data_IF_756927501156
#
_entry.id   IF_756927501156
#
_cell.length_a   1.000
_cell.length_b   1.000
_cell.length_c   1.000
_cell.angle_alpha   90.00
_cell.angle_beta   90.00
_cell.angle_gamma   90.00
#
_symmetry.space_group_name_H-M   'P 1'
#
loop_
_entity.id
_entity.type
_entity.pdbx_description
1 polymer ?
#
# COMPACT_ATOMS: atom_id res chain seq x y z
N UNK A 1 -2.22 47.74 -58.54
CA UNK A 1 -2.78 47.67 -56.88
C UNK A 1 -1.83 46.05 -56.62
N UNK A 2 -0.91 46.33 -55.66
CA UNK A 2 -0.01 45.41 -55.04
C UNK A 2 -1.29 44.98 -54.13
N UNK A 3 -1.39 43.46 -54.20
CA UNK A 3 -2.46 42.21 -53.40
C UNK A 3 -0.82 42.42 -52.31
N UNK A 4 -1.42 42.44 -51.30
CA UNK A 4 -1.13 42.17 -49.80
C UNK A 4 -1.87 41.15 -49.19
N UNK A 5 -0.62 40.12 -49.02
CA UNK A 5 -0.95 38.75 -48.36
C UNK A 5 -0.55 39.05 -47.12
N UNK A 6 -1.17 38.33 -46.20
CA UNK A 6 -1.17 37.97 -44.83
C UNK A 6 -0.93 36.36 -44.99
N UNK A 7 -0.48 35.84 -44.00
CA UNK A 7 -0.38 34.68 -43.40
C UNK A 7 -0.72 34.34 -42.43
N UNK A 8 -1.22 33.55 -42.46
CA UNK A 8 -2.58 32.97 -40.80
C UNK A 8 -1.42 32.00 -40.26
N UNK A 9 -1.11 32.10 -39.54
CA UNK A 9 -0.07 31.06 -38.76
C UNK A 9 -1.63 30.43 -37.75
N UNK A 10 -1.38 28.82 -37.33
CA UNK A 10 -2.05 28.21 -36.22
C UNK A 10 -1.66 28.64 -34.80
N UNK A 11 -2.43 29.27 -34.26
CA UNK A 11 -2.60 29.63 -32.57
C UNK A 11 -2.08 29.05 -32.14
N UNK A 12 -0.88 29.04 -30.44
CA UNK A 12 -0.64 28.40 -29.98
C UNK A 12 -1.92 27.90 -28.90
N UNK A 13 -1.55 26.46 -28.14
CA UNK A 13 -2.12 26.00 -27.18
C UNK A 13 -1.44 25.20 -26.02
N UNK A 14 -1.72 24.81 -25.09
CA UNK A 14 -1.46 23.82 -24.14
C UNK A 14 -2.33 22.74 -23.38
N UNK A 15 -1.60 21.96 -23.09
CA UNK A 15 -2.77 20.72 -22.34
C UNK A 15 -1.89 20.71 -21.26
N UNK A 16 -2.65 20.62 -20.49
CA UNK A 16 -2.78 20.18 -18.36
C UNK A 16 -3.60 18.43 -18.26
N UNK A 17 -2.23 17.58 -17.11
CA UNK A 17 -2.90 16.72 -17.24
C UNK A 17 -2.88 17.13 -15.06
N UNK A 18 -4.31 16.48 -14.84
CA UNK A 18 -4.89 16.37 -13.03
C UNK A 18 -5.20 15.70 -12.90
N UNK A 19 -4.02 14.85 -12.09
CA UNK A 19 -3.55 14.37 -11.17
C UNK A 19 -2.57 14.64 -10.39
N UNK A 20 -2.45 13.87 -9.01
CA UNK A 20 -1.22 14.51 -7.91
C UNK A 20 0.02 13.66 -8.45
N UNK A 21 0.62 14.17 -7.91
CA UNK A 21 2.21 14.36 -7.73
C UNK A 21 2.79 13.40 -7.31
N UNK A 22 2.22 12.80 -6.03
CA UNK A 22 2.44 11.69 -5.08
C UNK A 22 1.06 11.04 -4.76
N UNK A 23 0.79 9.63 -5.09
CA UNK A 23 -0.16 8.83 -4.98
C UNK A 23 0.09 7.09 -4.06
N UNK A 24 -0.19 7.08 -2.84
CA UNK A 24 -0.26 5.60 -2.24
C UNK A 24 -1.14 4.71 -3.30
N UNK A 25 -0.38 3.55 -3.28
CA UNK A 25 -1.27 2.42 -4.46
C UNK A 25 -2.05 2.43 -3.79
N UNK A 26 -3.13 1.89 -4.91
CA UNK A 26 -4.61 1.28 -4.58
C UNK A 26 -4.63 0.69 -5.40
N UNK A 27 -6.20 -0.38 -5.00
CA UNK A 27 -6.45 -1.49 -6.16
C UNK A 27 -7.24 -0.94 -7.16
N UNK A 28 -7.67 0.35 -7.36
CA UNK A 28 -8.47 1.05 -8.21
C UNK A 28 -7.63 2.13 -8.99
N UNK A 29 -7.72 2.20 -10.24
CA UNK A 29 -7.24 2.79 -11.39
C UNK A 29 -7.65 4.46 -11.24
N UNK A 30 -6.31 5.19 -11.21
CA UNK A 30 -6.71 6.67 -11.06
C UNK A 30 -6.94 7.27 -12.44
N UNK A 31 -7.96 7.81 -12.29
CA UNK A 31 -8.67 9.06 -13.60
C UNK A 31 -7.62 10.18 -13.22
N UNK A 32 -7.08 9.92 -14.70
CA UNK A 32 -6.08 11.45 -15.02
C UNK A 32 -7.04 12.15 -15.99
N UNK A 33 -7.33 13.63 -15.25
CA UNK A 33 -8.23 14.69 -16.00
C UNK A 33 -7.13 14.98 -16.84
N UNK A 34 -7.59 15.13 -18.13
CA UNK A 34 -6.86 16.29 -19.58
C UNK A 34 -6.99 17.49 -19.82
N UNK A 35 -7.00 18.39 -19.98
CA UNK A 35 -7.51 19.81 -20.42
C UNK A 35 -6.43 20.17 -21.61
N UNK A 36 -6.94 21.23 -22.38
CA UNK A 36 -6.51 21.79 -23.35
C UNK A 36 -7.60 23.50 -23.55
N UNK A 37 -6.00 24.13 -23.57
CA UNK A 37 -6.28 25.62 -23.82
C UNK A 37 -7.42 25.91 -24.56
N UNK A 38 -7.45 25.03 -25.68
CA UNK A 38 -8.12 25.66 -26.81
C UNK A 38 -9.02 24.91 -27.26
N UNK A 39 -9.76 24.03 -26.35
CA UNK A 39 -11.11 22.91 -25.93
C UNK A 39 -11.33 21.85 -26.99
N UNK A 40 -9.64 21.65 -27.42
CA UNK A 40 -9.98 20.54 -28.43
C UNK A 40 -9.62 19.07 -27.38
N UNK A 41 -10.52 17.92 -27.88
CA UNK A 41 -10.03 16.59 -27.26
C UNK A 41 -9.65 15.65 -27.36
N UNK A 42 -8.93 15.63 -28.63
CA UNK A 42 -8.03 14.68 -29.26
C UNK A 42 -7.08 14.20 -28.46
N UNK A 43 -7.35 13.87 -27.27
CA UNK A 43 -5.85 13.58 -26.21
C UNK A 43 -4.95 12.41 -26.87
N UNK A 44 -4.21 12.14 -26.53
CA UNK A 44 -3.11 11.04 -26.89
C UNK A 44 -2.22 11.25 -25.76
N UNK A 45 -2.88 10.10 -24.58
CA UNK A 45 -2.36 9.77 -22.60
C UNK A 45 -1.81 8.87 -23.03
N UNK A 46 -0.24 8.50 -23.17
CA UNK A 46 0.57 7.24 -23.07
C UNK A 46 1.35 7.57 -21.41
N UNK A 47 1.49 6.66 -20.48
CA UNK A 47 2.37 5.89 -20.20
C UNK A 47 4.10 5.66 -20.57
N UNK A 48 5.39 6.58 -20.65
CA UNK A 48 6.43 6.05 -20.80
C UNK A 48 6.76 5.25 -20.25
N UNK A 49 7.61 5.41 -19.21
CA UNK A 49 8.05 4.45 -18.15
C UNK A 49 7.22 4.47 -17.07
N UNK A 50 7.91 3.29 -15.75
CA UNK A 50 7.19 3.54 -14.38
C UNK A 50 6.23 2.35 -14.10
N UNK A 51 5.54 1.86 -12.88
CA UNK A 51 4.80 0.97 -12.39
C UNK A 51 3.41 1.50 -12.67
N UNK A 52 2.92 1.57 -14.40
CA UNK A 52 1.76 2.32 -14.25
C UNK A 52 1.20 1.29 -15.79
N UNK A 53 -0.15 1.20 -15.43
CA UNK A 53 -0.62 1.29 -16.90
C UNK A 53 -1.84 1.79 -17.44
N UNK A 54 -2.17 2.46 -18.29
CA UNK A 54 -3.44 3.24 -18.67
C UNK A 54 -4.42 1.94 -19.01
N UNK A 55 -5.85 1.98 -18.63
CA UNK A 55 -7.05 1.31 -18.93
C UNK A 55 -7.68 1.67 -19.05
N UNK A 56 -8.71 1.53 -20.12
CA UNK A 56 -10.06 2.50 -20.87
C UNK A 56 -9.84 4.34 -20.98
N UNK A 57 -8.64 4.12 -21.59
CA UNK A 57 -8.41 5.72 -22.02
C UNK A 57 -7.71 6.72 -21.15
N UNK A 58 -8.15 6.93 -20.04
CA UNK A 58 -7.54 8.09 -18.87
C UNK A 58 -7.45 7.67 -17.88
N UNK A 59 -7.65 6.12 -17.06
CA UNK A 59 -7.55 5.28 -16.34
C UNK A 59 -6.00 4.58 -15.99
N UNK A 60 -5.46 5.17 -15.11
CA UNK A 60 -3.82 4.98 -14.65
C UNK A 60 -4.14 3.58 -13.69
N UNK A 61 -4.08 2.49 -13.80
CA UNK A 61 -3.66 1.59 -12.83
C UNK A 61 -2.19 1.48 -12.23
N UNK A 62 -2.30 1.50 -11.27
CA UNK A 62 -0.63 1.26 -10.48
C UNK A 62 -0.13 -0.24 -10.34
N UNK A 63 0.96 -0.44 -10.82
CA UNK A 63 1.28 -1.95 -10.83
C UNK A 63 2.11 -2.10 -9.64
N UNK A 64 2.25 -1.36 -8.99
CA UNK A 64 3.59 -1.16 -7.74
C UNK A 64 4.20 0.13 -7.49
N UNK A 65 5.25 0.37 -6.42
CA UNK A 65 6.02 1.51 -5.96
C UNK A 65 7.07 2.01 -7.29
N UNK A 66 7.20 3.19 -7.07
CA UNK A 66 7.70 3.87 -8.43
C UNK A 66 7.83 5.10 -8.77
N UNK A 67 8.07 5.65 -9.54
CA UNK A 67 7.89 7.18 -10.85
C UNK A 67 7.27 6.55 -11.95
N UNK A 68 5.78 6.91 -12.17
CA UNK A 68 5.54 6.88 -13.16
C UNK A 68 5.65 8.01 -14.13
N UNK A 69 6.09 7.81 -15.17
CA UNK A 69 6.71 8.98 -16.54
C UNK A 69 4.72 9.09 -16.87
N UNK A 70 4.33 9.78 -17.17
CA UNK A 70 3.10 10.15 -17.98
C UNK A 70 3.36 11.15 -19.57
N UNK A 71 3.19 10.99 -20.81
CA UNK A 71 2.90 11.97 -21.74
C UNK A 71 2.00 12.16 -22.14
N UNK A 72 1.00 13.37 -21.94
CA UNK A 72 -0.52 13.86 -22.88
C UNK A 72 -0.01 14.63 -23.95
N UNK A 73 -0.61 14.71 -25.65
CA UNK A 73 -0.12 15.03 -26.29
C UNK A 73 -1.63 15.39 -26.83
N UNK A 74 -1.98 16.59 -27.35
CA UNK A 74 -2.75 17.12 -28.45
C UNK A 74 -2.10 17.75 -30.05
N UNK A 75 -2.92 17.11 -31.40
CA UNK A 75 -2.31 16.83 -32.31
C UNK A 75 -2.61 18.72 -32.83
N UNK A 76 -3.84 18.89 -32.32
CA UNK A 76 -4.01 20.20 -33.16
C UNK A 76 -4.92 20.27 -33.77
N UNK A 77 -5.45 21.31 -34.51
CA UNK A 77 -6.30 21.18 -35.64
C UNK A 77 -6.07 22.54 -36.73
N UNK A 78 -6.68 23.28 -37.66
CA UNK A 78 -6.71 23.98 -38.62
C UNK A 78 -6.23 25.14 -38.16
N UNK A 79 -6.77 25.70 -36.97
CA UNK A 79 -6.84 26.82 -35.97
C UNK A 79 -5.56 26.41 -35.04
N UNK A 80 -5.47 25.28 -34.27
CA UNK A 80 -4.31 25.06 -33.28
C UNK A 80 -3.49 24.46 -33.45
N UNK A 81 -1.98 24.71 -33.42
CA UNK A 81 -0.85 24.04 -32.91
C UNK A 81 -0.66 22.82 -32.20
N UNK A 82 -0.40 21.80 -32.39
CA UNK A 82 0.02 20.82 -32.07
C UNK A 82 0.73 21.43 -30.03
N UNK A 83 0.03 20.55 -28.68
CA UNK A 83 1.07 20.42 -27.35
C UNK A 83 1.18 19.15 -26.75
N UNK A 84 2.27 19.55 -25.90
CA UNK A 84 2.98 18.28 -25.48
C UNK A 84 3.27 18.49 -24.44
N UNK A 85 3.20 17.93 -23.46
CA UNK A 85 3.51 17.97 -21.74
C UNK A 85 3.92 16.41 -21.61
N UNK A 86 4.92 16.05 -20.37
CA UNK A 86 5.27 15.22 -19.46
C UNK A 86 4.91 15.67 -18.21
N UNK A 87 4.33 14.56 -17.46
CA UNK A 87 4.12 14.62 -15.98
C UNK A 87 5.13 13.27 -15.40
N UNK A 88 5.56 13.42 -13.77
CA UNK A 88 5.60 12.58 -13.17
C UNK A 88 5.24 12.21 -11.97
N UNK A 89 4.62 10.82 -11.59
CA UNK A 89 3.84 10.95 -10.40
C UNK A 89 4.41 9.97 -9.75
N UNK A 90 5.25 9.84 -8.43
CA UNK A 90 5.69 9.24 -7.35
C UNK A 90 4.15 8.22 -6.86
N UNK A 91 4.80 7.23 -6.65
CA UNK A 91 3.64 6.23 -6.18
C UNK A 91 4.41 5.51 -5.15
N UNK A 92 4.07 5.45 -3.74
CA UNK A 92 4.34 5.14 -2.97
C UNK A 92 3.49 3.87 -2.57
N UNK A 93 4.02 2.78 -1.57
CA UNK A 93 3.03 1.75 -1.01
C UNK A 93 2.15 2.43 -0.46
N UNK A 94 0.84 1.82 0.19
CA UNK A 94 -0.23 1.49 0.72
C UNK A 94 0.07 1.55 2.41
N UNK A 95 -0.06 2.10 3.17
CA UNK A 95 -0.43 2.24 4.87
C UNK A 95 -1.50 1.09 4.49
N UNK A 96 -0.61 -0.45 6.05
CA UNK A 96 -1.89 -1.36 6.76
C UNK A 96 -1.89 -0.95 7.84
N UNK A 97 -2.94 -1.40 8.75
CA UNK A 97 -2.44 -1.75 10.08
C UNK A 97 -3.27 -3.11 10.62
N UNK A 98 -2.61 -3.79 11.43
CA UNK A 98 -3.11 -4.94 11.77
C UNK A 98 -4.03 -4.79 12.78
N UNK A 99 -5.50 -5.57 13.20
CA UNK A 99 -6.69 -5.82 14.31
C UNK A 99 -6.02 -7.19 14.75
N UNK A 100 -5.45 -7.05 16.08
CA UNK A 100 -5.52 -8.21 16.67
C UNK A 100 -6.50 -8.66 17.85
N UNK A 101 -7.25 -9.20 17.57
CA UNK A 101 -8.06 -9.41 18.57
C UNK A 101 -7.78 -9.66 20.25
N UNK A 102 -8.45 -8.86 21.52
CA UNK A 102 -8.20 -9.29 22.89
C UNK A 102 -7.94 -10.63 23.11
N UNK A 103 -6.81 -10.90 23.08
CA UNK A 103 -6.71 -12.49 24.27
C UNK A 103 -7.20 -11.89 25.97
N UNK A 104 -7.77 -13.17 26.35
CA UNK A 104 -7.54 -13.28 27.82
C UNK A 104 -7.38 -12.81 28.44
N UNK A 105 -7.23 -11.85 29.64
CA UNK A 105 -5.98 -11.71 30.61
C UNK A 105 -5.85 -12.76 31.60
N UNK A 106 -6.24 -13.42 31.39
CA UNK A 106 -5.69 -15.22 32.57
C UNK A 106 -6.29 -16.63 31.57
N UNK A 107 -5.28 -16.78 30.96
CA UNK A 107 -5.31 -18.60 30.69
C UNK A 107 -5.14 -19.82 31.38
N UNK A 108 -6.14 -20.26 31.41
CA UNK A 108 -5.47 -21.86 32.17
C UNK A 108 -5.04 -22.86 31.09
N UNK A 109 -3.13 -23.28 31.90
CA UNK A 109 -2.54 -24.23 31.31
C UNK A 109 -3.51 -25.61 30.83
N UNK A 110 -3.54 -25.79 29.39
CA UNK A 110 -4.29 -26.79 28.57
C UNK A 110 -2.85 -27.03 27.43
N UNK A 111 -3.31 -28.58 27.32
CA UNK A 111 -3.13 -29.29 25.87
C UNK A 111 -3.51 -28.62 24.63
N UNK A 112 -4.79 -28.23 24.70
CA UNK A 112 -5.19 -27.99 23.73
C UNK A 112 -4.94 -26.35 22.89
N UNK A 113 -4.21 -25.61 21.98
CA UNK A 113 -3.56 -25.06 21.15
C UNK A 113 -4.37 -23.42 21.41
N UNK A 114 -4.07 -22.55 21.92
CA UNK A 114 -4.54 -21.02 21.70
C UNK A 114 -4.79 -20.49 20.65
N UNK A 115 -5.68 -20.36 20.41
CA UNK A 115 -5.92 -19.60 18.58
C UNK A 115 -5.66 -18.26 19.16
N UNK A 116 -4.52 -17.94 17.94
CA UNK A 116 -4.37 -16.65 18.32
C UNK A 116 -5.05 -15.92 16.43
N UNK A 117 -6.19 -14.52 16.72
CA UNK A 117 -6.58 -14.08 15.68
C UNK A 117 -5.78 -12.47 15.64
N UNK A 118 -5.22 -12.10 14.42
CA UNK A 118 -5.09 -11.07 14.22
C UNK A 118 -4.93 -10.76 12.24
N UNK A 119 -5.60 -9.56 11.46
CA UNK A 119 -5.88 -9.33 10.39
C UNK A 119 -5.35 -8.15 10.13
N UNK A 120 -4.40 -8.33 8.70
CA UNK A 120 -3.59 -6.61 8.24
C UNK A 120 -5.29 -6.26 7.30
N UNK A 121 -5.39 -5.09 7.25
CA UNK A 121 -6.10 -4.26 6.65
C UNK A 121 -5.83 -4.48 4.94
N UNK A 122 -4.75 -4.95 4.62
CA UNK A 122 -4.46 -5.27 3.41
C UNK A 122 -4.74 -6.65 2.76
N UNK A 123 -5.16 -7.43 3.47
CA UNK A 123 -5.18 -8.95 3.85
C UNK A 123 -4.27 -9.87 3.40
N UNK A 124 -2.95 -9.29 3.84
CA UNK A 124 -1.97 -10.31 3.73
C UNK A 124 -1.88 -11.01 5.09
N UNK A 125 -1.21 -11.83 5.21
CA UNK A 125 -0.84 -12.91 6.48
C UNK A 125 -0.11 -12.30 7.65
N UNK A 126 -0.64 -12.09 8.89
CA UNK A 126 -0.07 -11.71 9.89
C UNK A 126 0.70 -13.07 10.54
N UNK A 127 1.83 -12.56 10.75
CA UNK A 127 2.86 -13.59 11.57
C UNK A 127 3.20 -13.13 13.28
N UNK A 128 2.97 -14.33 13.52
CA UNK A 128 3.12 -14.00 15.64
C UNK A 128 4.86 -15.23 15.92
N UNK A 129 5.00 -14.05 16.99
CA UNK A 129 6.15 -14.49 17.87
C UNK A 129 6.30 -14.15 19.57
N UNK A 130 6.06 -15.21 20.01
CA UNK A 130 6.41 -15.34 21.54
C UNK A 130 7.41 -14.00 22.05
N UNK A 131 7.30 -12.96 22.23
CA UNK A 131 8.53 -12.36 22.37
C UNK A 131 8.96 -11.81 24.16
N UNK A 132 8.40 -12.38 24.94
CA UNK A 132 8.54 -12.71 26.10
C UNK A 132 7.79 -13.64 27.25
N UNK A 133 8.17 -14.21 27.83
CA UNK A 133 7.96 -15.05 29.19
C UNK A 133 8.10 -14.76 30.25
N UNK A 134 8.02 -14.00 31.20
CA UNK A 134 8.03 -13.79 32.66
C UNK A 134 6.98 -14.47 33.85
N UNK A 135 8.36 -15.00 34.46
CA UNK A 135 7.55 -15.54 35.72
C UNK A 135 6.78 -14.46 37.08
N UNK A 136 6.22 -14.89 37.53
CA UNK A 136 5.20 -13.93 38.73
C UNK A 136 6.32 -13.14 39.57
N UNK A 137 7.69 -13.42 39.71
CA UNK A 137 8.86 -12.53 40.17
C UNK A 137 9.67 -11.78 39.10
N UNK A 138 8.95 -11.79 38.16
CA UNK A 138 9.56 -10.64 36.95
C UNK A 138 11.33 -11.27 36.31
N UNK A 139 11.18 -12.29 36.75
CA UNK A 139 12.52 -13.18 36.24
C UNK A 139 12.18 -14.06 34.35
N UNK A 140 13.05 -13.86 33.70
CA UNK A 140 12.55 -14.34 32.38
C UNK A 140 12.81 -15.84 32.55
N UNK A 141 11.73 -16.95 31.97
CA UNK A 141 11.73 -17.73 32.26
C UNK A 141 11.82 -18.34 30.69
N UNK A 142 13.10 -19.16 30.37
CA UNK A 142 13.55 -19.42 29.00
C UNK A 142 13.17 -20.65 28.89
N UNK A 143 12.37 -21.35 29.36
CA UNK A 143 11.92 -22.65 29.03
C UNK A 143 10.17 -22.74 27.92
N UNK A 144 10.30 -21.98 27.46
CA UNK A 144 9.21 -22.35 26.45
C UNK A 144 10.29 -22.55 25.65
N UNK A 145 10.32 -23.99 25.30
CA UNK A 145 11.00 -25.01 24.03
C UNK A 145 9.71 -25.41 23.15
N UNK A 146 10.36 -24.28 22.14
CA UNK A 146 9.85 -24.12 20.81
C UNK A 146 7.98 -23.61 21.22
N UNK A 147 8.00 -21.98 21.11
CA UNK A 147 6.14 -21.49 20.60
C UNK A 147 6.51 -21.56 19.29
N UNK A 148 5.93 -23.03 18.45
CA UNK A 148 5.87 -22.91 16.95
C UNK A 148 4.46 -22.36 17.07
N UNK A 149 4.05 -21.04 16.54
CA UNK A 149 2.82 -20.37 16.07
C UNK A 149 3.04 -20.91 14.70
N UNK A 150 2.14 -22.18 14.61
CA UNK A 150 1.63 -22.82 13.20
C UNK A 150 0.46 -22.48 12.57
N UNK A 151 -0.17 -21.69 11.57
CA UNK A 151 -1.44 -20.91 10.90
C UNK A 151 -1.92 -20.57 11.87
N UNK A 152 -1.41 -19.01 13.31
CA UNK A 152 -2.23 -18.93 14.03
C UNK A 152 -2.42 -19.48 15.25
N UNK A 153 -1.73 -20.72 15.69
CA UNK A 153 -2.66 -21.76 16.65
C UNK A 153 -1.23 -21.54 17.45
N UNK A 154 -0.84 -21.34 18.41
CA UNK A 154 0.10 -21.36 19.72
C UNK A 154 -0.31 -22.22 20.49
N UNK A 155 1.13 -23.24 20.38
CA UNK A 155 1.08 -24.16 21.24
C UNK A 155 1.72 -23.97 22.60
N UNK A 156 1.00 -23.88 23.90
CA UNK A 156 1.80 -23.62 25.05
C UNK A 156 2.28 -25.22 25.26
N UNK A 157 4.07 -25.25 25.56
CA UNK A 157 4.65 -26.24 26.02
C UNK A 157 5.30 -25.63 27.21
N UNK A 158 4.65 -25.90 28.37
CA UNK A 158 4.96 -24.69 29.55
C UNK A 158 5.84 -26.16 30.12
N UNK A 159 7.36 -25.88 30.28
CA UNK A 159 8.23 -26.58 31.44
C UNK A 159 8.63 -25.53 32.20
N UNK A 160 7.59 -25.05 33.21
CA UNK A 160 8.12 -24.32 34.30
C UNK A 160 7.24 -24.17 35.63
N UNK A 161 7.51 -23.21 36.09
CA UNK A 161 6.42 -22.72 37.18
C UNK A 161 5.82 -21.52 37.03
N UNK A 162 4.12 -21.90 37.06
CA UNK A 162 3.06 -20.85 37.23
C UNK A 162 2.85 -20.07 38.33
N UNK A 163 1.91 -18.99 38.49
CA UNK A 163 2.12 -18.22 36.78
C UNK A 163 3.11 -17.85 35.99
N UNK A 164 2.94 -17.78 35.06
CA UNK A 164 3.53 -16.92 33.45
C UNK A 164 3.16 -16.00 33.05
N UNK A 165 3.58 -14.89 32.73
CA UNK A 165 3.03 -14.02 31.46
C UNK A 165 3.92 -14.09 30.28
N UNK A 166 2.55 -13.91 29.54
CA UNK A 166 3.36 -14.25 27.98
C UNK A 166 2.69 -12.94 27.40
N UNK A 167 3.64 -13.08 26.74
CA UNK A 167 3.47 -11.43 25.43
C UNK A 167 4.14 -12.26 23.99
N UNK A 168 2.82 -12.02 23.44
CA UNK A 168 2.82 -12.55 21.82
C UNK A 168 2.64 -10.75 21.13
N UNK A 169 3.71 -11.16 19.82
CA UNK A 169 3.45 -10.36 18.74
C UNK A 169 3.34 -10.68 17.46
N UNK A 170 2.50 -9.60 17.29
CA UNK A 170 1.77 -10.17 15.94
C UNK A 170 2.57 -8.70 14.86
N UNK A 171 2.96 -9.41 13.73
CA UNK A 171 3.29 -8.68 12.80
C UNK A 171 2.85 -8.98 11.14
N UNK A 172 3.42 -8.04 10.49
CA UNK A 172 3.14 -7.65 8.82
C UNK A 172 3.95 -7.00 8.11
N UNK A 173 4.96 -7.73 7.25
CA UNK A 173 6.05 -7.08 6.77
C UNK A 173 5.98 -6.30 5.64
N UNK A 174 4.52 -6.39 4.85
CA UNK A 174 4.74 -5.64 3.80
C UNK A 174 4.39 -6.63 2.34
N UNK A 175 4.31 -5.84 1.61
CA UNK A 175 4.58 -6.69 0.16
C UNK A 175 5.30 -5.96 -0.93
N UNK A 176 5.09 -5.66 -2.58
CA UNK A 176 5.07 -4.55 -3.46
C UNK A 176 4.01 -3.59 -3.43
N UNK A 177 3.08 -3.64 -2.83
CA UNK A 177 2.10 -2.85 -2.52
C UNK A 177 1.70 -2.08 -1.14
N UNK A 178 2.01 -3.00 -0.36
CA UNK A 178 2.24 -2.53 1.12
C UNK A 178 3.27 -2.43 1.57
N UNK A 179 3.25 -1.11 3.07
CA UNK A 179 4.49 -0.77 3.39
C UNK A 179 4.00 -2.28 4.72
N UNK A 180 5.26 -2.03 5.23
CA UNK A 180 5.32 -3.33 7.21
C UNK A 180 3.96 -2.22 7.66
N UNK A 181 3.04 -3.11 8.42
CA UNK A 181 2.33 -2.32 9.57
C UNK A 181 3.22 -2.57 10.75
N UNK A 182 3.01 -1.65 11.58
CA UNK A 182 2.99 -1.59 13.15
C UNK A 182 2.97 -3.13 13.52
N UNK A 183 3.58 -3.50 14.57
CA UNK A 183 3.36 -4.58 15.33
C UNK A 183 2.49 -4.49 15.91
N UNK A 184 1.63 -5.33 17.22
CA UNK A 184 0.53 -5.22 17.97
C UNK A 184 1.29 -6.21 19.02
N UNK A 185 1.25 -5.81 19.81
CA UNK A 185 1.68 -7.14 21.30
C UNK A 185 0.16 -7.29 22.24
N UNK A 186 0.41 -8.38 22.70
CA UNK A 186 -0.71 -8.92 23.57
C UNK A 186 -0.23 -9.36 24.77
N UNK A 187 0.08 -9.52 26.16
CA UNK A 187 -0.31 -10.00 27.26
C UNK A 187 -1.30 -10.38 27.75
N UNK A 188 -0.77 -12.18 28.28
CA UNK A 188 -2.08 -12.45 29.27
C UNK A 188 -1.53 -13.74 29.91
N UNK A 189 -1.91 -14.00 31.32
CA UNK A 189 -0.91 -14.69 32.27
C UNK A 189 -1.38 -16.12 32.14
N UNK A 190 -0.45 -16.83 32.19
CA UNK A 190 -0.88 -18.65 31.82
C UNK A 190 -1.12 -19.05 33.65
N UNK A 191 -2.24 -19.49 33.95
CA UNK A 191 -2.24 -19.88 35.31
C UNK A 191 -2.78 -21.21 35.68
#
# INVERSE_FOLDING_TARGET
SEARGFEVSQASQSVEMVVGDQIAWQSEPVEVGLKSSSGLKNFNLQVLSGPGKLEHGNKLKLTGEGVVQLELSEPGDARYGSAQIQKYVTVSKASQVIEFETLPVQIKFQAEPIELKAEASSGLKVSYEVVSVRTSNGVEAWSLSSSEVLDGKFVLSATGLLPQTVTVKASQGGDSFYSAASSVEQSFELV
#
